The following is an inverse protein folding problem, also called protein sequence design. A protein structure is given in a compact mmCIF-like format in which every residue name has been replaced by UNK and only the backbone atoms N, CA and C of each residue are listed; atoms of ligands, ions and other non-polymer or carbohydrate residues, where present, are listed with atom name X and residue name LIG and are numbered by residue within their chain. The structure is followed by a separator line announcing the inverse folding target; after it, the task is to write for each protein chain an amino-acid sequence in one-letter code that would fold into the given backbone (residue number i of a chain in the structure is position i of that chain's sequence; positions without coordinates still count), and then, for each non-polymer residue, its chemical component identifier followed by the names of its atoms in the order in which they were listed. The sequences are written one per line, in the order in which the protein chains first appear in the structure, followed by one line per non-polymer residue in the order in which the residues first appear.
data_IF_605762830402
#
_entry.id   IF_605762830402
#
_cell.length_a   1.000
_cell.length_b   1.000
_cell.length_c   1.000
_cell.angle_alpha   90.00
_cell.angle_beta   90.00
_cell.angle_gamma   90.00
#
_symmetry.space_group_name_H-M   'P 1'
#
loop_
_entity.id
_entity.type
_entity.pdbx_description
1 polymer ?
#
# COMPACT_ATOMS: atom_id res chain seq x y z
N UNK A 1 37.80 24.83 -26.51
CA UNK A 1 36.65 23.46 -26.41
C UNK A 1 36.62 23.37 -25.38
N UNK A 2 35.85 23.26 -24.35
CA UNK A 2 35.44 23.15 -22.73
C UNK A 2 34.29 22.20 -23.13
N UNK A 3 34.96 20.39 -23.16
CA UNK A 3 34.04 19.73 -22.91
C UNK A 3 33.13 19.26 -21.60
N UNK A 4 31.69 20.23 -21.76
CA UNK A 4 30.86 20.00 -20.50
C UNK A 4 30.21 18.03 -20.24
N UNK A 5 31.56 18.08 -19.26
CA UNK A 5 31.06 15.95 -19.48
C UNK A 5 29.52 16.34 -18.50
N UNK A 6 29.01 15.44 -18.92
CA UNK A 6 27.14 15.39 -18.22
C UNK A 6 27.65 14.39 -17.08
N UNK A 7 27.49 14.70 -16.03
CA UNK A 7 27.61 13.90 -14.81
C UNK A 7 26.29 12.85 -14.91
N UNK A 8 26.11 11.92 -14.79
CA UNK A 8 24.59 11.14 -14.45
C UNK A 8 24.77 10.71 -13.50
N UNK A 9 23.54 11.14 -12.53
CA UNK A 9 22.82 10.73 -11.48
C UNK A 9 21.72 9.28 -11.54
N UNK A 10 22.09 8.46 -10.64
CA UNK A 10 21.41 6.95 -10.32
C UNK A 10 20.52 7.10 -9.45
N UNK A 11 19.28 6.99 -9.51
CA UNK A 11 18.50 6.88 -8.11
C UNK A 11 17.77 5.06 -7.94
N UNK A 12 17.81 4.80 -7.09
CA UNK A 12 16.85 3.75 -6.86
C UNK A 12 16.10 3.85 -5.48
N UNK A 13 14.67 3.44 -5.57
CA UNK A 13 14.00 3.52 -3.95
C UNK A 13 13.97 2.14 -3.98
N UNK A 14 14.33 1.57 -2.58
CA UNK A 14 13.62 0.09 -2.21
C UNK A 14 12.87 0.24 -1.17
N UNK A 15 11.28 -0.11 -0.92
CA UNK A 15 10.57 0.11 -0.10
C UNK A 15 10.41 -1.41 0.01
N UNK A 16 11.31 -1.42 1.68
CA UNK A 16 11.02 -3.08 2.27
C UNK A 16 9.45 -2.85 3.79
N UNK A 17 8.92 -3.66 3.55
CA UNK A 17 7.44 -3.69 4.25
C UNK A 17 6.81 -5.05 5.01
N UNK A 18 6.85 -4.73 6.20
CA UNK A 18 6.47 -6.07 7.21
C UNK A 18 5.45 -5.80 7.37
N UNK A 19 4.16 -7.12 6.71
CA UNK A 19 2.62 -6.93 7.03
C UNK A 19 1.90 -7.87 8.26
N UNK A 20 1.57 -7.46 9.07
CA UNK A 20 0.64 -8.39 10.18
C UNK A 20 -0.13 -9.28 9.16
N UNK A 21 -0.40 -10.33 10.21
CA UNK A 21 -1.47 -11.45 9.58
C UNK A 21 -2.52 -10.69 8.90
N UNK A 22 -3.72 -11.20 7.91
CA UNK A 22 -4.96 -10.64 7.65
C UNK A 22 -5.53 -12.07 8.37
N UNK A 23 -5.59 -12.90 9.25
CA UNK A 23 -6.41 -13.60 9.61
C UNK A 23 -7.76 -13.08 10.50
N UNK A 24 -9.12 -14.16 10.44
CA UNK A 24 -10.21 -13.91 10.48
C UNK A 24 -10.46 -13.71 12.55
N UNK A 25 -11.13 -12.33 12.60
CA UNK A 25 -11.09 -12.21 13.95
C UNK A 25 -11.82 -13.46 14.54
N UNK A 26 -12.44 -13.73 14.46
CA UNK A 26 -13.24 -15.15 14.91
C UNK A 26 -12.79 -16.37 15.24
N UNK A 27 -11.65 -16.39 14.29
CA UNK A 27 -10.38 -17.42 14.52
C UNK A 27 -9.75 -17.09 15.51
N UNK A 28 -9.30 -16.17 15.86
CA UNK A 28 -7.68 -15.70 16.30
C UNK A 28 -8.09 -15.71 18.49
N UNK A 29 -9.30 -15.50 18.54
CA UNK A 29 -9.81 -15.78 20.18
C UNK A 29 -9.65 -13.95 20.55
N UNK A 30 -8.85 -13.50 20.03
CA UNK A 30 -8.78 -11.85 20.13
C UNK A 30 -9.92 -11.44 20.89
N UNK A 31 -9.81 -10.57 22.29
CA UNK A 31 -10.81 -10.05 23.00
C UNK A 31 -10.12 -8.38 23.48
N UNK A 32 -11.10 -7.41 23.68
CA UNK A 32 -10.86 -6.44 24.22
C UNK A 32 -10.04 -5.57 23.54
N UNK A 33 -8.37 -4.87 24.21
CA UNK A 33 -7.79 -3.83 23.16
C UNK A 33 -7.10 -4.55 22.16
N UNK A 34 -6.75 -6.51 22.06
CA UNK A 34 -6.25 -7.22 21.49
C UNK A 34 -7.52 -7.41 19.87
N UNK A 35 -8.30 -7.21 20.35
CA UNK A 35 -9.55 -7.45 19.29
C UNK A 35 -9.67 -5.93 18.29
N UNK A 36 -9.24 -4.46 19.22
CA UNK A 36 -9.47 -3.49 18.77
C UNK A 36 -8.10 -3.43 17.73
N UNK A 37 -7.00 -4.26 17.85
CA UNK A 37 -5.90 -3.95 17.51
C UNK A 37 -5.61 -4.79 16.45
N UNK A 38 -6.56 -5.97 15.85
CA UNK A 38 -6.57 -7.01 15.43
C UNK A 38 -7.60 -6.40 14.28
N UNK A 39 -8.48 -5.58 14.71
CA UNK A 39 -9.34 -5.52 13.97
C UNK A 39 -8.60 -4.21 12.72
N UNK A 40 -7.40 -3.07 13.72
CA UNK A 40 -7.20 -2.04 12.86
C UNK A 40 -5.95 -2.75 12.19
N UNK A 41 -5.76 -3.86 12.01
CA UNK A 41 -4.58 -4.52 11.10
C UNK A 41 -5.62 -5.09 9.77
N UNK A 42 -6.85 -6.21 10.13
CA UNK A 42 -7.08 -6.17 9.32
C UNK A 42 -8.07 -4.96 8.58
N UNK A 43 -8.37 -3.78 9.08
CA UNK A 43 -8.42 -2.63 8.02
C UNK A 43 -7.77 -2.40 7.10
N UNK A 44 -6.57 -2.35 7.75
CA UNK A 44 -5.53 -1.31 6.95
C UNK A 44 -5.06 -2.70 5.73
N UNK A 45 -5.24 -4.04 5.87
CA UNK A 45 -4.97 -4.73 4.84
C UNK A 45 -6.27 -4.94 3.93
N UNK A 46 -7.01 -4.98 4.64
CA UNK A 46 -8.57 -4.80 3.29
C UNK A 46 -8.92 -3.34 2.47
N UNK A 47 -7.95 -2.46 3.30
CA UNK A 47 -8.06 -1.21 2.39
C UNK A 47 -7.38 -1.14 1.00
N UNK A 48 -5.99 -1.50 1.56
CA UNK A 48 -4.72 -2.36 0.42
C UNK A 48 -5.27 -3.08 -0.47
N UNK A 49 -6.27 -3.93 -0.29
CA UNK A 49 -6.75 -4.80 -1.38
C UNK A 49 -7.85 -4.47 -1.99
N UNK A 50 -8.54 -3.43 -1.57
CA UNK A 50 -9.34 -2.41 -2.25
C UNK A 50 -8.70 -1.36 -3.37
N UNK A 51 -7.66 -0.78 -3.19
CA UNK A 51 -6.77 -0.12 -3.79
C UNK A 51 -6.09 -0.99 -4.66
N UNK A 52 -5.18 -2.19 -4.61
CA UNK A 52 -5.00 -3.23 -5.40
C UNK A 52 -6.24 -3.20 -6.57
N UNK A 53 -6.99 -3.75 -5.95
CA UNK A 53 -8.52 -3.82 -7.28
C UNK A 53 -8.94 -2.54 -7.73
N UNK A 54 -8.99 -0.98 -7.20
CA UNK A 54 -8.81 -0.34 -7.86
C UNK A 54 -7.95 -0.21 -9.36
N UNK A 55 -6.71 -0.07 -8.94
CA UNK A 55 -5.36 0.05 -10.00
C UNK A 55 -5.79 -0.87 -11.05
N UNK A 56 -6.20 -2.54 -10.63
CA UNK A 56 -6.54 -3.31 -11.54
C UNK A 56 -7.71 -2.64 -12.62
N UNK A 57 -8.73 -2.32 -12.04
CA UNK A 57 -10.18 -2.03 -12.97
C UNK A 57 -9.43 -0.61 -13.83
N UNK A 58 -8.82 0.18 -13.15
CA UNK A 58 -7.94 1.53 -14.02
C UNK A 58 -7.06 0.79 -15.25
N UNK A 59 -6.42 -0.20 -14.69
CA UNK A 59 -5.59 -1.01 -16.00
C UNK A 59 -6.07 -1.38 -17.19
N UNK A 60 -7.80 -2.01 -16.93
CA UNK A 60 -8.82 -2.18 -17.53
C UNK A 60 -10.03 -1.17 -18.19
N UNK A 61 -8.95 0.12 -17.96
CA UNK A 61 -9.89 0.80 -18.70
C UNK A 61 -11.34 1.74 -18.09
N UNK A 62 -11.37 1.11 -16.62
CA UNK A 62 -12.83 2.19 -16.38
C UNK A 62 -11.89 3.26 -15.42
N UNK A 63 -12.63 4.01 -15.32
CA UNK A 63 -12.59 5.28 -13.84
C UNK A 63 -13.04 4.76 -12.83
N UNK A 64 -12.18 4.54 -11.80
CA UNK A 64 -12.18 4.14 -10.45
C UNK A 64 -11.44 5.69 -9.77
N UNK A 65 -11.85 6.14 -8.51
CA UNK A 65 -10.67 6.68 -7.79
C UNK A 65 -10.26 5.47 -6.95
N UNK A 66 -8.96 5.59 -6.49
CA UNK A 66 -8.37 4.65 -5.88
C UNK A 66 -7.96 5.54 -4.40
N UNK A 67 -9.09 4.77 -3.35
CA UNK A 67 -8.97 5.08 -1.90
C UNK A 67 -7.43 4.94 -0.95
N UNK A 68 -6.14 5.97 -1.50
CA UNK A 68 -5.02 6.11 -0.76
C UNK A 68 -4.92 6.52 0.43
N UNK A 69 -6.36 7.39 0.88
CA UNK A 69 -5.99 7.99 1.94
C UNK A 69 -6.83 7.34 2.96
N UNK A 70 -7.46 6.25 2.47
CA UNK A 70 -8.06 5.18 4.27
C UNK A 70 -8.23 4.53 5.01
N UNK A 71 -6.08 4.23 4.77
CA UNK A 71 -5.41 4.20 5.58
C UNK A 71 -4.31 4.51 5.46
N UNK A 72 -3.36 4.18 6.91
CA UNK A 72 -1.71 5.29 6.58
C UNK A 72 -0.95 4.15 5.64
N UNK A 73 -1.36 2.96 5.93
CA UNK A 73 -0.43 2.18 5.39
C UNK A 73 -0.62 2.44 3.77
N UNK A 74 -1.70 2.75 2.96
CA UNK A 74 -2.58 2.84 1.74
C UNK A 74 -1.98 4.07 1.05
N UNK A 75 -1.71 5.25 2.30
CA UNK A 75 -1.37 6.61 1.89
C UNK A 75 0.74 6.57 1.81
N UNK A 76 0.91 5.85 2.52
CA UNK A 76 2.80 5.53 2.41
C UNK A 76 3.26 5.22 1.49
N UNK A 77 2.13 3.67 0.94
CA UNK A 77 2.56 3.03 -0.13
C UNK A 77 2.08 3.42 -1.41
N UNK A 78 1.56 4.51 -1.75
CA UNK A 78 0.90 5.46 -2.88
C UNK A 78 2.12 5.23 -3.80
N UNK A 79 2.80 5.83 -3.27
CA UNK A 79 4.36 6.21 -4.18
C UNK A 79 4.55 4.98 -4.88
N UNK A 80 5.03 3.88 -4.23
CA UNK A 80 4.81 2.15 -4.57
C UNK A 80 4.01 1.83 -5.47
N UNK A 81 3.05 1.96 -4.94
CA UNK A 81 1.40 1.57 -5.50
C UNK A 81 0.83 1.86 -7.16
N UNK A 82 1.11 3.19 -6.76
CA UNK A 82 0.46 4.31 -8.03
C UNK A 82 1.50 3.64 -9.11
N UNK A 83 2.41 3.15 -9.14
CA UNK A 83 2.95 2.51 -10.53
C UNK A 83 2.63 1.03 -11.17
N UNK A 84 1.92 0.47 -10.01
CA UNK A 84 1.38 -1.10 -10.58
C UNK A 84 0.19 -1.05 -11.34
#
# INVERSE_FOLDING_TARGET
WESQGVTHFRFARLNLVDLAGSERQKSSGAEGERLKEATNINKSLSTLGLVIMNLVSISNGKSHHVPYRDSKLTFLLQVGVQHF
#
